data_IF_983773194035
#
_entry.id   IF_983773194035
#
_cell.length_a   1.000
_cell.length_b   1.000
_cell.length_c   1.000
_cell.angle_alpha   90.00
_cell.angle_beta   90.00
_cell.angle_gamma   90.00
#
_symmetry.space_group_name_H-M   'P 1'
#
loop_
_entity.id
_entity.type
_entity.pdbx_description
1 polymer ?
#
# COMPACT_ATOMS: atom_id res chain seq x y z
N UNK A 1 -38.86 24.28 -82.03
CA UNK A 1 -38.78 23.05 -81.82
C UNK A 1 -39.81 22.68 -80.63
N UNK A 2 -41.04 22.50 -81.34
CA UNK A 2 -42.24 22.30 -80.07
C UNK A 2 -41.93 20.47 -79.73
N UNK A 3 -42.57 20.49 -78.61
CA UNK A 3 -43.49 19.47 -77.62
C UNK A 3 -42.73 19.48 -76.08
N UNK A 4 -44.16 19.78 -74.97
CA UNK A 4 -45.28 18.67 -74.84
C UNK A 4 -45.45 17.47 -74.68
N UNK A 5 -46.01 17.08 -74.64
CA UNK A 5 -46.45 15.55 -73.74
C UNK A 5 -45.51 15.37 -72.14
N UNK A 6 -46.95 15.02 -71.25
CA UNK A 6 -48.10 14.51 -71.22
C UNK A 6 -48.15 13.90 -69.66
N UNK A 7 -48.73 14.44 -68.97
CA UNK A 7 -49.03 14.19 -67.45
C UNK A 7 -50.07 12.88 -67.70
N UNK A 8 -49.14 11.93 -66.63
CA UNK A 8 -49.68 10.33 -66.44
C UNK A 8 -49.63 10.54 -65.36
N UNK A 9 -51.18 10.06 -64.87
CA UNK A 9 -51.73 9.38 -64.07
C UNK A 9 -51.02 8.29 -63.19
N UNK A 10 -50.45 8.14 -62.45
CA UNK A 10 -49.74 6.70 -61.91
C UNK A 10 -50.61 6.93 -60.45
N UNK A 11 -52.34 6.12 -60.43
CA UNK A 11 -52.47 6.28 -59.39
C UNK A 11 -52.12 4.74 -58.43
N UNK A 12 -51.84 4.99 -57.47
CA UNK A 12 -50.42 4.55 -56.39
C UNK A 12 -52.01 3.77 -55.39
N UNK A 13 -52.16 3.05 -55.69
CA UNK A 13 -53.14 1.72 -54.97
C UNK A 13 -52.12 1.82 -53.20
N UNK A 14 -52.80 1.99 -52.25
CA UNK A 14 -52.51 1.77 -50.47
C UNK A 14 -52.29 -0.13 -50.60
N UNK A 15 -50.74 -0.74 -50.96
CA UNK A 15 -50.82 -1.85 -50.48
C UNK A 15 -50.18 -1.84 -48.97
N UNK A 16 -51.73 -1.88 -47.74
CA UNK A 16 -51.94 -2.52 -46.90
C UNK A 16 -51.16 -3.33 -46.32
N UNK A 17 -49.54 -3.30 -45.93
CA UNK A 17 -48.85 -4.35 -45.52
C UNK A 17 -48.88 -3.93 -43.81
N UNK A 18 -49.91 -4.92 -43.59
CA UNK A 18 -50.53 -5.35 -42.14
C UNK A 18 -49.21 -5.64 -41.27
N UNK A 19 -49.18 -4.66 -40.49
CA UNK A 19 -47.89 -4.82 -39.67
C UNK A 19 -48.67 -5.73 -38.55
N UNK A 20 -48.89 -7.35 -38.26
CA UNK A 20 -49.50 -7.48 -37.63
C UNK A 20 -48.87 -7.75 -36.06
N UNK A 21 -49.61 -7.29 -35.27
CA UNK A 21 -48.73 -7.04 -33.98
C UNK A 21 -49.03 -8.59 -33.66
N UNK A 22 -47.52 -8.98 -33.82
CA UNK A 22 -46.92 -10.49 -33.17
C UNK A 22 -47.30 -10.27 -31.43
N UNK A 23 -48.34 -10.98 -31.09
CA UNK A 23 -48.55 -11.46 -29.71
C UNK A 23 -47.48 -11.02 -29.00
N UNK A 24 -46.14 -10.38 -28.47
CA UNK A 24 -45.34 -10.87 -27.25
C UNK A 24 -45.93 -11.08 -26.23
N UNK A 25 -46.09 -12.59 -26.01
CA UNK A 25 -46.76 -13.02 -24.50
C UNK A 25 -45.67 -12.35 -23.41
N UNK A 26 -45.87 -11.31 -22.69
CA UNK A 26 -45.04 -10.77 -21.65
C UNK A 26 -44.89 -12.03 -20.73
N UNK A 27 -44.18 -13.19 -20.67
CA UNK A 27 -43.35 -13.69 -19.49
C UNK A 27 -43.17 -13.33 -18.33
N UNK A 28 -44.19 -13.89 -16.98
CA UNK A 28 -43.70 -12.54 -16.14
C UNK A 28 -42.70 -13.89 -15.49
N UNK A 29 -41.67 -13.19 -14.41
CA UNK A 29 -41.29 -13.97 -13.85
C UNK A 29 -42.02 -14.61 -13.08
N UNK A 30 -41.44 -16.18 -12.84
CA UNK A 30 -42.02 -16.60 -11.33
C UNK A 30 -41.60 -16.55 -10.35
N UNK A 31 -42.36 -16.64 -9.07
CA UNK A 31 -41.94 -16.45 -7.72
C UNK A 31 -40.73 -17.61 -7.55
N UNK A 32 -40.59 -18.97 -7.57
CA UNK A 32 -39.57 -19.38 -7.62
C UNK A 32 -37.88 -19.09 -8.16
N UNK A 33 -38.47 -17.68 -9.79
CA UNK A 33 -37.36 -17.12 -9.97
C UNK A 33 -36.56 -16.11 -9.25
N UNK A 34 -37.43 -15.34 -8.77
CA UNK A 34 -37.13 -14.38 -8.12
C UNK A 34 -36.26 -14.88 -6.46
N UNK A 35 -36.45 -16.01 -5.83
CA UNK A 35 -35.92 -16.91 -4.71
C UNK A 35 -34.73 -17.32 -4.82
N UNK A 36 -34.74 -17.60 -6.23
CA UNK A 36 -33.48 -18.50 -7.00
C UNK A 36 -32.30 -17.37 -7.11
N UNK A 37 -32.91 -16.46 -7.58
CA UNK A 37 -32.07 -14.90 -7.82
C UNK A 37 -31.45 -14.39 -6.61
N UNK A 38 -32.50 -14.10 -5.70
CA UNK A 38 -31.89 -13.88 -4.51
C UNK A 38 -30.79 -14.73 -3.55
N UNK A 39 -31.15 -15.73 -3.82
CA UNK A 39 -30.04 -17.01 -3.40
C UNK A 39 -28.50 -16.84 -3.93
N UNK A 40 -28.79 -16.81 -4.98
CA UNK A 40 -27.63 -16.80 -5.83
C UNK A 40 -27.19 -15.13 -5.46
N UNK A 41 -27.51 -14.35 -5.72
CA UNK A 41 -27.00 -12.63 -5.29
C UNK A 41 -26.92 -13.18 -3.91
N UNK A 42 -27.21 -13.74 -2.85
CA UNK A 42 -26.58 -13.56 -1.15
C UNK A 42 -24.92 -14.47 -1.20
N UNK A 43 -25.42 -15.43 -2.03
CA UNK A 43 -24.24 -16.26 -1.88
C UNK A 43 -22.70 -15.29 -2.32
N UNK A 44 -22.88 -14.94 -3.73
CA UNK A 44 -22.06 -14.24 -4.52
C UNK A 44 -21.55 -12.94 -3.52
N UNK A 45 -22.42 -11.91 -2.94
CA UNK A 45 -22.10 -10.50 -1.88
C UNK A 45 -20.99 -11.38 -0.56
N UNK A 46 -21.81 -12.76 0.16
CA UNK A 46 -20.77 -13.20 0.86
C UNK A 46 -19.35 -14.02 0.52
N UNK A 47 -19.34 -13.97 -0.83
CA UNK A 47 -18.32 -14.14 -1.11
C UNK A 47 -17.26 -12.78 -1.87
N UNK A 48 -18.22 -11.49 -2.25
CA UNK A 48 -16.86 -10.52 -2.52
C UNK A 48 -16.87 -9.82 -1.38
N UNK A 49 -17.58 -10.13 -0.30
CA UNK A 49 -17.26 -9.46 1.28
C UNK A 49 -15.93 -10.20 2.45
N UNK A 50 -15.89 -11.36 1.82
CA UNK A 50 -14.70 -12.18 2.17
C UNK A 50 -13.14 -11.87 1.60
N UNK A 51 -13.41 -11.33 0.22
CA UNK A 51 -13.07 -11.33 -0.87
C UNK A 51 -11.78 -9.67 -0.69
N UNK A 52 -12.77 -8.84 -0.19
CA UNK A 52 -12.75 -7.46 0.54
C UNK A 52 -12.12 -7.73 1.44
N UNK A 53 -12.36 -8.06 2.81
CA UNK A 53 -11.86 -8.37 4.17
C UNK A 53 -10.63 -9.30 3.94
N UNK A 54 -10.43 -9.71 2.96
CA UNK A 54 -8.70 -10.62 2.61
C UNK A 54 -7.97 -9.71 2.13
N UNK A 55 -8.11 -8.93 1.35
CA UNK A 55 -7.87 -7.10 0.11
C UNK A 55 -7.42 -5.95 1.42
N UNK A 56 -8.14 -5.84 2.60
CA UNK A 56 -7.72 -5.28 3.80
C UNK A 56 -6.56 -5.41 4.58
N UNK A 57 -6.45 -6.75 4.89
CA UNK A 57 -5.99 -7.79 5.82
C UNK A 57 -4.21 -7.57 5.31
N UNK A 58 -4.17 -8.13 3.59
CA UNK A 58 -2.70 -7.83 2.95
C UNK A 58 -2.21 -6.58 2.52
N UNK A 59 -2.93 -5.66 2.34
CA UNK A 59 -2.94 -4.14 2.13
C UNK A 59 -2.15 -3.45 3.57
N UNK A 60 -2.41 -4.24 4.92
CA UNK A 60 -2.21 -3.75 6.14
C UNK A 60 -0.36 -4.20 6.51
N UNK A 61 -0.49 -5.48 5.97
CA UNK A 61 0.95 -5.67 5.56
C UNK A 61 1.67 -5.19 5.07
N UNK A 62 1.43 -5.11 4.53
CA UNK A 62 2.31 -3.94 2.56
C UNK A 62 2.58 -2.61 2.96
N UNK A 63 1.42 -2.20 3.92
CA UNK A 63 1.61 -0.79 4.34
C UNK A 63 2.57 -0.94 5.52
N UNK A 64 2.86 -1.53 5.80
CA UNK A 64 4.36 -1.93 7.93
C UNK A 64 5.18 -1.85 6.96
N UNK A 65 5.18 -2.38 6.07
CA UNK A 65 6.82 -3.14 5.05
C UNK A 65 7.32 -1.26 4.12
N UNK A 66 6.59 -0.98 3.84
CA UNK A 66 6.49 -0.25 2.96
C UNK A 66 6.60 1.04 4.05
N UNK A 67 6.63 1.15 5.42
CA UNK A 67 6.71 2.53 6.58
C UNK A 67 8.38 1.88 6.95
N UNK A 68 8.68 0.58 7.26
CA UNK A 68 9.90 0.60 7.25
C UNK A 68 10.97 0.28 6.20
N UNK A 69 10.73 0.24 4.69
CA UNK A 69 11.50 0.67 4.00
C UNK A 69 11.94 2.25 4.01
N UNK A 70 11.30 3.21 3.88
CA UNK A 70 10.95 4.38 4.04
C UNK A 70 11.98 4.96 5.44
N UNK A 71 11.52 4.37 6.51
CA UNK A 71 12.20 4.74 7.74
C UNK A 71 13.56 4.11 7.70
N UNK A 72 14.33 2.87 7.04
CA UNK A 72 15.64 2.64 6.78
C UNK A 72 16.25 3.86 5.93
N UNK A 73 15.63 4.21 4.50
CA UNK A 73 16.21 4.78 3.62
C UNK A 73 16.75 6.38 4.18
N UNK A 74 15.50 6.89 5.02
CA UNK A 74 15.97 7.93 5.94
C UNK A 74 16.82 7.65 6.47
N UNK A 75 16.77 7.00 7.46
CA UNK A 75 18.26 6.39 8.10
C UNK A 75 19.26 6.57 7.49
N UNK A 76 19.60 5.80 6.24
CA UNK A 76 20.99 5.96 5.34
C UNK A 76 21.26 7.06 4.85
N UNK A 77 20.19 8.16 4.67
CA UNK A 77 20.09 9.60 3.71
C UNK A 77 20.78 10.28 4.97
N UNK A 78 20.45 10.77 6.33
CA UNK A 78 21.19 11.26 7.07
C UNK A 78 22.08 10.46 7.51
N UNK A 79 22.98 9.11 7.89
CA UNK A 79 24.03 9.05 7.64
C UNK A 79 25.12 9.07 6.60
N UNK A 80 24.55 9.55 5.62
CA UNK A 80 25.08 10.01 4.09
C UNK A 80 25.48 11.55 4.46
N UNK A 81 24.49 12.73 4.89
CA UNK A 81 24.66 14.12 5.15
C UNK A 81 25.25 13.93 6.32
N UNK A 82 25.88 13.41 7.25
CA UNK A 82 26.79 13.56 8.04
C UNK A 82 27.67 12.40 8.14
N UNK A 83 28.46 12.29 7.18
CA UNK A 83 30.02 11.66 7.15
C UNK A 83 30.82 11.52 8.63
N UNK A 84 30.55 12.35 8.76
CA UNK A 84 31.90 12.63 9.88
C UNK A 84 31.35 12.26 11.19
N UNK A 85 30.08 12.06 11.67
CA UNK A 85 29.49 11.39 12.24
C UNK A 85 29.43 9.70 12.47
N UNK A 86 29.85 9.26 11.17
CA UNK A 86 30.16 7.63 11.58
C UNK A 86 31.80 7.56 11.88
N UNK A 87 31.94 8.36 12.15
CA UNK A 87 34.04 8.25 12.73
C UNK A 87 33.76 8.02 13.75
N UNK A 88 34.14 6.93 14.25
CA UNK A 88 34.26 6.45 15.97
C UNK A 88 32.98 5.68 15.93
N UNK A 89 32.15 5.37 15.54
CA UNK A 89 30.94 4.52 15.12
C UNK A 89 29.68 4.90 15.36
N UNK A 90 29.50 6.72 16.23
CA UNK A 90 28.63 7.11 16.33
C UNK A 90 27.26 6.67 15.92
N UNK A 91 27.14 6.32 14.56
CA UNK A 91 25.38 5.94 14.17
C UNK A 91 25.13 4.38 14.58
N UNK A 92 26.29 3.38 15.10
CA UNK A 92 26.60 1.85 15.65
C UNK A 92 25.20 1.51 16.59
N UNK A 93 24.50 1.14 16.78
CA UNK A 93 23.06 1.00 17.27
C UNK A 93 23.00 -0.55 17.79
N UNK A 94 23.17 -1.66 18.74
CA UNK A 94 22.57 -2.44 18.88
C UNK A 94 21.40 -2.51 19.99
N UNK A 95 21.05 -1.65 20.67
CA UNK A 95 19.58 -1.50 21.28
C UNK A 95 18.69 -0.43 20.94
N UNK A 96 17.75 -0.42 21.53
CA UNK A 96 17.23 1.41 22.03
C UNK A 96 17.52 1.84 22.71
N UNK A 97 18.43 3.45 21.97
CA UNK A 97 19.09 4.21 23.30
C UNK A 97 17.76 4.99 23.94
N UNK A 98 18.78 5.26 25.34
CA UNK A 98 17.69 5.81 26.41
C UNK A 98 18.41 7.04 26.82
N UNK A 99 17.99 7.83 26.85
CA UNK A 99 18.78 9.41 27.89
C UNK A 99 18.16 10.72 26.98
N UNK A 100 18.79 11.84 27.32
CA UNK A 100 18.19 12.59 26.48
C UNK A 100 18.87 12.75 25.57
N UNK A 101 17.85 13.38 24.42
CA UNK A 101 18.54 13.42 22.94
C UNK A 101 18.98 15.02 23.35
N UNK A 102 20.41 14.86 22.56
CA UNK A 102 21.22 16.57 22.65
C UNK A 102 20.41 17.10 21.11
N UNK A 103 20.47 18.16 22.26
CA UNK A 103 19.60 19.70 20.83
C UNK A 103 20.64 19.74 19.62
N UNK A 104 20.27 19.47 18.77
CA UNK A 104 20.64 19.71 17.51
C UNK A 104 19.97 20.64 16.79
N UNK A 105 20.12 22.24 16.83
CA UNK A 105 18.85 23.14 16.83
C UNK A 105 20.09 24.64 16.47
N UNK A 106 21.12 24.50 16.30
CA UNK A 106 22.13 25.76 16.52
C UNK A 106 23.55 25.10 15.52
N UNK A 107 24.18 25.95 15.95
CA UNK A 107 25.68 25.86 15.30
C UNK A 107 26.81 25.24 16.55
N UNK A 108 26.32 24.52 17.84
CA UNK A 108 27.26 23.70 18.61
C UNK A 108 26.84 22.27 18.10
N UNK A 109 26.13 21.94 16.96
CA UNK A 109 25.80 20.54 16.94
C UNK A 109 26.52 19.64 16.15
N UNK A 110 27.56 19.24 17.02
CA UNK A 110 29.07 18.20 16.26
C UNK A 110 28.55 16.98 15.56
N UNK A 111 29.06 16.19 14.51
CA UNK A 111 28.57 15.78 13.86
C UNK A 111 28.50 14.42 14.53
N UNK A 112 29.21 13.56 16.04
CA UNK A 112 28.53 12.94 16.84
C UNK A 112 27.53 13.73 17.54
N UNK A 113 27.22 14.37 17.79
CA UNK A 113 25.72 14.99 18.78
C UNK A 113 24.61 14.73 17.94
N UNK A 114 25.09 14.86 16.16
CA UNK A 114 23.82 14.79 15.27
C UNK A 114 23.76 13.66 14.99
N UNK A 115 24.94 12.39 15.03
CA UNK A 115 24.19 11.23 14.61
C UNK A 115 23.75 10.78 16.14
N UNK A 116 24.22 10.78 17.17
CA UNK A 116 23.48 10.96 18.39
C UNK A 116 21.66 11.06 18.64
N UNK A 117 21.33 12.27 17.96
CA UNK A 117 20.14 13.23 18.02
C UNK A 117 19.52 11.76 16.61
N UNK A 118 20.13 11.58 15.48
CA UNK A 118 19.51 10.84 14.47
C UNK A 118 19.08 9.69 15.16
N UNK A 119 19.64 9.07 15.49
CA UNK A 119 19.58 7.59 15.82
C UNK A 119 18.21 7.64 16.85
N UNK A 120 17.76 8.34 17.93
CA UNK A 120 17.05 8.36 18.95
C UNK A 120 15.87 8.85 18.41
N UNK A 121 15.91 9.79 17.64
CA UNK A 121 14.72 10.48 16.48
C UNK A 121 14.00 9.26 15.77
N UNK A 122 15.19 8.54 14.91
CA UNK A 122 14.51 7.43 14.17
C UNK A 122 14.15 6.02 15.00
N UNK A 123 14.69 6.14 15.94
CA UNK A 123 13.90 5.06 17.07
C UNK A 123 12.27 5.27 17.35
N UNK A 124 12.46 6.81 17.83
CA UNK A 124 11.41 7.17 18.18
C UNK A 124 10.25 7.27 17.37
N UNK A 125 10.12 7.76 15.54
CA UNK A 125 9.73 7.58 14.66
C UNK A 125 9.23 5.85 14.28
N UNK A 126 9.73 4.55 14.74
CA UNK A 126 9.88 3.40 14.18
C UNK A 126 8.76 3.03 15.31
N UNK A 127 8.91 3.09 16.35
CA UNK A 127 8.24 3.51 18.21
C UNK A 127 6.56 3.57 17.75
N UNK A 128 6.92 4.49 17.05
CA UNK A 128 5.20 5.40 16.96
C UNK A 128 4.44 5.09 15.43
N UNK A 129 5.55 4.63 14.59
CA UNK A 129 4.76 3.92 13.25
C UNK A 129 4.50 2.42 13.08
N UNK A 130 5.80 1.84 13.41
CA UNK A 130 5.08 -0.04 13.32
C UNK A 130 4.85 -0.27 15.07
N UNK A 131 4.20 -1.20 15.06
CA UNK A 131 3.59 -2.12 16.27
C UNK A 131 4.91 -2.77 16.89
N UNK A 132 5.39 -2.22 17.89
CA UNK A 132 6.90 -2.96 18.56
C UNK A 132 8.16 -2.81 17.92
N UNK A 133 8.21 -1.36 16.86
CA UNK A 133 8.84 -1.24 15.87
C UNK A 133 10.64 -1.00 16.88
N UNK A 134 11.67 -1.72 16.43
CA UNK A 134 12.65 -1.33 17.10
C UNK A 134 13.80 -1.07 15.19
N UNK A 135 14.69 -0.87 15.74
CA UNK A 135 16.02 -0.42 14.77
C UNK A 135 17.38 -0.71 15.21
N UNK A 136 17.75 -0.95 14.73
CA UNK A 136 19.68 -1.74 14.80
C UNK A 136 20.23 -1.14 13.76
N UNK A 137 21.67 -0.37 13.88
CA UNK A 137 22.35 -0.02 13.06
C UNK A 137 24.23 -0.92 13.47
N UNK A 138 24.75 -1.49 12.46
CA UNK A 138 25.60 -2.06 12.13
C UNK A 138 26.32 -1.08 11.16
N UNK A 139 27.75 -0.88 11.62
CA UNK A 139 28.92 0.13 10.87
C UNK A 139 29.81 -1.14 10.43
N UNK A 140 30.42 -1.70 9.32
CA UNK A 140 31.72 -2.20 8.96
C UNK A 140 32.95 -1.24 8.45
N UNK A 141 33.64 -1.30 8.81
CA UNK A 141 34.59 -0.41 8.10
C UNK A 141 35.58 0.43 8.78
N UNK A 142 35.87 1.73 8.26
CA UNK A 142 36.40 2.07 7.18
C UNK A 142 37.33 1.02 6.28
N UNK A 143 36.91 0.67 4.89
CA UNK A 143 37.84 0.26 4.11
C UNK A 143 37.96 1.09 2.44
N UNK A 144 39.13 1.64 2.59
CA UNK A 144 39.93 2.74 1.57
C UNK A 144 39.20 3.77 2.08
N UNK A 145 38.26 4.08 3.47
CA UNK A 145 37.65 5.43 3.58
C UNK A 145 35.89 5.79 3.75
N UNK A 146 35.26 4.13 3.03
CA UNK A 146 33.96 3.80 2.99
C UNK A 146 33.90 2.98 4.13
N UNK A 147 32.65 3.63 4.76
CA UNK A 147 31.64 2.80 5.36
C UNK A 147 30.80 1.81 4.93
N UNK A 148 30.35 0.79 5.21
CA UNK A 148 28.92 -0.45 4.95
C UNK A 148 28.22 0.02 6.03
N UNK A 149 27.05 0.86 5.99
CA UNK A 149 26.14 0.34 7.28
C UNK A 149 24.79 -0.75 6.48
N UNK A 150 24.63 -0.99 7.65
CA UNK A 150 23.40 -1.73 7.48
C UNK A 150 22.21 -1.52 9.02
N UNK A 151 21.14 -1.30 8.08
CA UNK A 151 20.18 -0.53 9.21
C UNK A 151 19.46 -2.23 8.81
N UNK A 152 18.75 -3.00 10.32
CA UNK A 152 18.25 -3.80 10.47
C UNK A 152 16.83 -3.41 11.17
N UNK A 153 15.43 -3.37 11.11
CA UNK A 153 14.06 -2.82 11.19
C UNK A 153 13.60 -4.05 11.50
N UNK A 154 13.12 -4.32 12.82
CA UNK A 154 12.02 -5.35 13.24
C UNK A 154 10.65 -5.06 13.57
N UNK A 155 9.65 -5.39 13.50
CA UNK A 155 7.98 -4.77 13.94
C UNK A 155 7.65 -6.57 14.02
N UNK A 156 6.45 -5.91 15.08
CA UNK A 156 5.39 -7.38 15.36
C UNK A 156 4.21 -6.88 14.09
N UNK A 157 3.87 -8.35 13.35
CA UNK A 157 2.33 -8.01 12.80
C UNK A 157 1.46 -7.87 13.82
N UNK A 158 0.26 -7.17 13.43
CA UNK A 158 -0.52 -6.85 14.68
C UNK A 158 -1.77 -8.18 14.01
N UNK A 159 -2.12 -9.05 15.56
CA UNK A 159 -2.44 -10.28 14.93
C UNK A 159 -3.94 -9.89 14.68
N UNK A 160 -4.79 -10.61 13.73
CA UNK A 160 -6.03 -10.64 13.34
C UNK A 160 -6.99 -11.05 14.20
N UNK A 161 -7.48 -10.38 14.96
CA UNK A 161 -8.55 -10.68 16.05
C UNK A 161 -9.58 -12.61 15.73
N UNK A 162 -9.09 -13.23 16.49
CA UNK A 162 -9.95 -14.18 15.63
C UNK A 162 -8.93 -16.01 15.74
N UNK A 163 -8.03 -15.54 15.79
CA UNK A 163 -6.50 -16.62 15.79
C UNK A 163 -5.99 -16.92 17.14
N UNK A 164 -6.54 -17.76 17.92
CA UNK A 164 -5.87 -18.86 18.78
C UNK A 164 -4.48 -18.28 19.18
N UNK A 165 -4.22 -17.57 20.06
CA UNK A 165 -3.08 -17.01 20.79
C UNK A 165 -1.53 -18.18 19.83
N UNK A 166 -1.36 -17.31 18.32
CA UNK A 166 -0.29 -18.08 17.69
C UNK A 166 0.55 -16.69 18.05
N UNK A 167 2.10 -16.99 18.49
CA UNK A 167 2.84 -16.06 18.98
C UNK A 167 3.04 -14.61 17.71
N UNK A 168 2.73 -13.63 18.55
CA UNK A 168 3.65 -12.62 17.56
C UNK A 168 4.18 -12.64 16.39
N UNK A 169 3.84 -12.14 15.16
CA UNK A 169 4.56 -12.73 14.26
C UNK A 169 5.76 -11.86 13.94
N UNK A 170 6.89 -11.51 14.03
CA UNK A 170 8.20 -10.36 14.84
C UNK A 170 8.46 -10.66 12.85
N UNK A 171 8.73 -9.51 11.76
CA UNK A 171 8.95 -9.23 10.62
C UNK A 171 10.01 -8.68 10.63
N UNK A 172 11.34 -8.77 9.60
CA UNK A 172 12.22 -7.77 9.71
C UNK A 172 12.71 -7.35 8.66
N UNK A 173 13.51 -6.61 8.12
CA UNK A 173 13.94 -5.55 6.77
C UNK A 173 15.23 -5.16 7.16
N UNK A 174 16.22 -5.43 6.48
CA UNK A 174 17.56 -5.26 6.52
C UNK A 174 17.65 -4.50 5.41
N UNK A 175 18.68 -3.13 5.04
CA UNK A 175 19.18 -2.39 4.06
C UNK A 175 20.45 -2.20 4.29
N UNK A 176 21.73 -2.91 3.52
CA UNK A 176 22.80 -2.13 3.82
C UNK A 176 23.16 -1.57 1.97
N UNK A 177 24.40 -0.67 2.70
CA UNK A 177 24.41 0.52 1.70
C UNK A 177 26.43 0.84 1.95
N UNK A 178 27.02 0.84 0.87
CA UNK A 178 28.01 2.26 1.17
C UNK A 178 27.91 3.17 1.09
N UNK A 179 28.38 4.10 2.40
CA UNK A 179 28.32 5.54 2.49
C UNK A 179 29.89 6.09 2.70
#
# INVERSE_FOLDING_TARGET
MHMNISNSKYSRKPEQHGCAPGNRRVSGFTLVEVLVSLLVLSIGLLGLASLQATGLRYSGNTGQRNQAIILAQDMMERMRSNTDGLVGNNYEVSTTLTGTVPGCSGADCSATNMATYDVMSWQSMLAATLPSGTGVIDLTGPVVGVYTATVTITWRERQTEGATSTAATTKTFVMASQI
#
